data_IF_345782813256
#
_entry.id   IF_345782813256
#
_cell.length_a   1.000
_cell.length_b   1.000
_cell.length_c   1.000
_cell.angle_alpha   90.00
_cell.angle_beta   90.00
_cell.angle_gamma   90.00
#
_symmetry.space_group_name_H-M   'P 1'
#
loop_
_entity.id
_entity.type
_entity.pdbx_description
1 polymer ?
#
# COMPACT_ATOMS: atom_id res chain seq x y z
N UNK A 1 18.13 -1.40 20.22
CA UNK A 1 17.89 -0.29 20.04
C UNK A 1 16.69 0.02 19.16
N UNK A 2 15.34 0.83 19.70
CA UNK A 2 14.42 1.55 19.21
C UNK A 2 14.64 2.25 18.27
N UNK A 3 14.71 2.09 17.02
CA UNK A 3 14.85 2.82 15.51
C UNK A 3 13.11 2.97 15.25
N UNK A 4 12.83 4.14 14.35
CA UNK A 4 11.50 4.27 13.54
C UNK A 4 11.19 3.14 12.87
N UNK A 5 12.00 2.06 12.19
CA UNK A 5 12.15 0.91 11.77
C UNK A 5 11.55 -0.24 12.38
N UNK A 6 12.53 -0.44 13.33
CA UNK A 6 11.65 -0.68 14.75
C UNK A 6 10.55 -0.40 15.00
N UNK A 7 10.05 0.79 15.36
CA UNK A 7 8.52 0.60 15.72
C UNK A 7 7.73 0.50 14.34
N UNK A 8 7.87 0.90 13.56
CA UNK A 8 7.03 0.64 12.31
C UNK A 8 6.91 -0.75 11.47
N UNK A 9 8.01 -0.82 11.51
CA UNK A 9 7.98 -2.49 10.12
C UNK A 9 8.01 -3.88 11.47
N UNK A 10 9.04 -3.99 12.41
CA UNK A 10 9.43 -5.10 13.18
C UNK A 10 8.57 -5.20 14.33
N UNK A 11 8.56 -3.61 15.10
CA UNK A 11 7.68 -4.14 16.70
C UNK A 11 6.55 -5.16 16.72
N UNK A 12 6.62 -6.14 17.65
CA UNK A 12 5.66 -6.97 17.63
C UNK A 12 4.33 -6.38 18.46
N UNK A 13 4.62 -5.08 19.28
CA UNK A 13 3.82 -4.35 20.01
C UNK A 13 2.76 -3.85 18.70
N UNK A 14 2.85 -3.80 17.75
CA UNK A 14 2.17 -2.73 16.63
C UNK A 14 1.86 -3.69 15.72
N UNK A 15 2.22 -4.90 15.56
CA UNK A 15 1.81 -6.36 14.16
C UNK A 15 0.45 -6.00 13.98
N UNK A 16 -0.34 -5.94 14.63
CA UNK A 16 -1.62 -6.35 14.64
C UNK A 16 -2.34 -5.09 13.89
N UNK A 17 -1.78 -3.72 14.23
CA UNK A 17 -2.06 -2.46 13.90
C UNK A 17 -1.49 -2.60 12.53
N UNK A 18 -0.61 -2.87 11.91
CA UNK A 18 -0.26 -2.96 10.52
C UNK A 18 -0.81 -4.33 9.93
N UNK A 19 -1.34 -5.52 10.34
CA UNK A 19 -2.18 -6.39 9.65
C UNK A 19 -3.22 -5.87 9.57
N UNK A 20 -3.94 -5.03 10.45
CA UNK A 20 -4.90 -4.99 10.10
C UNK A 20 -5.54 -3.25 9.02
N UNK A 21 -4.00 -2.47 9.23
CA UNK A 21 -4.37 -1.45 8.58
C UNK A 21 -4.28 -1.78 7.16
N UNK A 22 -3.10 -3.45 6.67
CA UNK A 22 -2.78 -3.77 5.39
C UNK A 22 -4.22 -4.25 4.86
N UNK A 23 -4.95 -5.43 5.21
CA UNK A 23 -6.28 -5.89 5.00
C UNK A 23 -7.40 -4.68 4.97
N UNK A 24 -7.36 -3.54 5.61
CA UNK A 24 -7.85 -2.37 5.29
C UNK A 24 -7.70 -1.85 3.73
N UNK A 25 -6.55 -1.80 3.67
CA UNK A 25 -5.89 -1.23 2.16
C UNK A 25 -6.21 -2.32 0.73
N UNK A 26 -6.12 -3.61 1.25
CA UNK A 26 -5.71 -4.25 0.33
C UNK A 26 -8.00 -4.69 0.01
N UNK A 27 -8.71 -4.55 0.70
CA UNK A 27 -10.34 -4.56 0.74
C UNK A 27 -10.51 -3.21 -0.17
N UNK A 28 -9.69 -1.97 0.57
CA UNK A 28 -10.25 -1.34 -0.44
C UNK A 28 -9.50 -0.94 -2.07
N UNK A 29 -8.66 -1.36 -1.99
CA UNK A 29 -7.62 -1.67 -3.50
C UNK A 29 -8.87 -2.68 -4.63
N UNK A 30 -9.08 -4.08 -3.80
CA UNK A 30 -9.69 -4.57 -4.63
C UNK A 30 -11.39 -3.85 -4.88
N UNK A 31 -11.78 -3.27 -4.42
CA UNK A 31 -13.02 -2.87 -4.64
C UNK A 31 -13.00 -1.77 -5.87
N UNK A 32 -11.83 -1.23 -5.64
CA UNK A 32 -10.82 0.03 -7.01
C UNK A 32 -10.93 -0.80 -8.14
N UNK A 33 -10.55 -1.86 -8.04
CA UNK A 33 -9.81 -2.70 -8.99
C UNK A 33 -11.18 -3.65 -9.81
N UNK A 34 -12.34 -3.86 -8.92
CA UNK A 34 -13.72 -4.18 -9.56
C UNK A 34 -14.52 -3.15 -10.27
N UNK A 35 -14.51 -1.95 -9.85
CA UNK A 35 -15.12 -0.68 -10.11
C UNK A 35 -14.53 -0.18 -11.40
N UNK A 36 -12.96 -0.36 -11.63
CA UNK A 36 -12.89 -0.21 -12.91
C UNK A 36 -12.72 -1.14 -13.89
N UNK A 37 -13.13 -2.46 -13.37
CA UNK A 37 -13.28 -3.31 -14.54
C UNK A 37 -12.41 -4.40 -14.58
N UNK A 38 -11.35 -3.88 -13.69
CA UNK A 38 -9.88 -4.66 -13.78
C UNK A 38 -10.09 -6.23 -13.97
N UNK A 39 -10.09 -7.29 -14.70
CA UNK A 39 -10.33 -8.59 -14.41
C UNK A 39 -9.32 -9.24 -13.05
N UNK A 40 -10.04 -10.28 -12.63
CA UNK A 40 -9.30 -10.92 -11.01
C UNK A 40 -7.92 -10.92 -11.20
N UNK A 41 -7.57 -11.56 -12.56
CA UNK A 41 -6.33 -12.42 -12.57
C UNK A 41 -5.21 -11.77 -12.70
N UNK A 42 -5.15 -10.16 -12.71
CA UNK A 42 -4.27 -8.75 -13.48
C UNK A 42 -4.45 -8.30 -12.00
N UNK A 43 -5.93 -8.28 -11.02
CA UNK A 43 -5.61 -7.37 -9.71
C UNK A 43 -4.43 -8.37 -8.85
N UNK A 44 -4.05 -9.28 -9.00
CA UNK A 44 -2.96 -10.05 -7.57
C UNK A 44 -1.92 -8.93 -7.56
N UNK A 45 -0.98 -8.33 -8.90
CA UNK A 45 0.53 -7.82 -8.27
C UNK A 45 0.23 -6.67 -7.31
N UNK A 46 -1.67 -6.03 -7.57
CA UNK A 46 -1.36 -4.73 -7.60
C UNK A 46 -1.84 -5.35 -5.74
N UNK A 47 -2.94 -5.85 -5.64
CA UNK A 47 -3.15 -6.74 -4.37
C UNK A 47 -2.37 -7.50 -3.31
N UNK A 48 -1.08 -7.78 -3.67
CA UNK A 48 -0.36 -8.24 -3.04
C UNK A 48 0.68 -6.96 -2.59
N UNK A 49 0.81 -6.40 -3.80
CA UNK A 49 1.33 -4.88 -3.02
C UNK A 49 0.94 -4.03 -2.12
N UNK A 50 -0.69 -4.33 -1.92
CA UNK A 50 -1.45 -3.38 -1.11
C UNK A 50 -1.22 -4.55 0.35
N UNK A 51 -0.98 -5.39 0.20
CA UNK A 51 -0.80 -6.74 1.44
C UNK A 51 0.34 -6.50 1.99
N UNK A 52 1.47 -6.02 1.41
CA UNK A 52 3.09 -5.84 1.46
C UNK A 52 3.11 -4.49 1.98
N UNK A 53 2.32 -3.62 1.82
CA UNK A 53 2.47 -2.41 2.06
C UNK A 53 3.08 -2.04 3.70
N UNK A 54 2.89 -2.62 4.45
CA UNK A 54 3.52 -1.86 5.65
C UNK A 54 4.41 -3.10 6.51
N UNK A 55 5.33 -3.84 5.00
CA UNK A 55 5.83 -4.70 6.20
C UNK A 55 7.15 -4.40 4.91
N UNK A 56 8.65 -4.92 4.97
CA UNK A 56 9.95 -4.73 3.58
C UNK A 56 9.62 -6.43 2.86
N UNK A 57 9.04 -5.75 2.06
CA UNK A 57 8.51 -6.71 1.01
C UNK A 57 9.63 -5.98 -0.19
N UNK A 58 10.66 -6.41 -0.82
CA UNK A 58 11.73 -5.90 -1.80
C UNK A 58 11.13 -5.90 -3.11
N UNK A 59 9.93 -6.45 -3.31
CA UNK A 59 8.67 -6.71 -4.87
C UNK A 59 8.15 -5.25 -4.96
N UNK A 60 7.93 -4.85 -3.65
CA UNK A 60 6.98 -3.42 -3.56
C UNK A 60 7.45 -1.98 -3.39
N UNK A 61 8.89 -2.49 -2.31
CA UNK A 61 9.66 -1.21 -2.09
C UNK A 61 10.38 -0.61 -3.06
N UNK A 62 10.98 0.67 -3.74
CA UNK A 62 12.15 0.79 -5.01
C UNK A 62 12.98 0.71 -3.78
N UNK A 63 12.83 0.77 -2.37
CA UNK A 63 14.28 1.30 -1.98
C UNK A 63 14.45 -0.20 -0.85
N UNK A 64 13.61 -1.17 -1.19
CA UNK A 64 13.59 -2.62 -0.48
C UNK A 64 13.24 -2.80 1.17
N UNK A 65 13.08 -1.33 1.84
CA UNK A 65 13.26 -1.11 2.77
C UNK A 65 11.66 0.17 2.84
N UNK A 66 10.83 -0.55 4.23
CA UNK A 66 9.19 0.35 3.81
C UNK A 66 9.60 1.45 4.77
N UNK A 67 8.99 2.83 3.88
CA UNK A 67 9.31 4.06 4.69
C UNK A 67 7.87 4.60 4.87
N UNK A 68 6.37 3.80 4.70
CA UNK A 68 5.57 4.37 5.14
C UNK A 68 5.01 5.95 5.85
N UNK A 69 5.98 5.32 6.77
CA UNK A 69 5.70 6.23 8.63
C UNK A 69 6.90 7.96 8.18
N UNK A 70 6.95 7.86 6.65
CA UNK A 70 7.37 9.53 6.28
C UNK A 70 6.47 9.91 5.16
N UNK A 71 5.60 9.05 4.75
CA UNK A 71 4.30 9.30 3.84
C UNK A 71 5.06 8.62 2.62
N UNK A 72 6.24 8.05 2.33
CA UNK A 72 6.32 7.27 1.04
C UNK A 72 5.50 6.11 1.10
N UNK A 73 5.24 5.52 -0.43
CA UNK A 73 4.38 4.72 -1.17
C UNK A 73 5.27 4.67 -2.51
N UNK A 74 5.00 2.85 -2.69
CA UNK A 74 5.36 2.49 -3.62
C UNK A 74 4.44 3.25 -5.34
N UNK A 75 5.40 3.33 -6.26
CA UNK A 75 4.97 3.58 -7.35
C UNK A 75 3.77 3.15 -7.89
N UNK A 76 2.26 3.35 -7.86
CA UNK A 76 1.42 2.74 -8.32
C UNK A 76 0.95 2.88 -10.29
N UNK A 77 1.75 3.19 -10.36
CA UNK A 77 1.88 3.63 -11.95
C UNK A 77 2.58 2.38 -12.55
N UNK A 78 3.35 1.92 -12.01
CA UNK A 78 4.26 0.70 -12.29
C UNK A 78 3.50 -0.90 -12.35
N UNK A 79 2.40 -0.87 -10.79
CA UNK A 79 1.47 -1.62 -10.75
C UNK A 79 0.20 -1.68 -11.69
N UNK A 80 -0.22 -0.61 -12.31
CA UNK A 80 -1.16 -0.70 -13.48
C UNK A 80 -0.77 -0.44 -14.68
N UNK A 81 -0.77 -1.58 -15.54
CA UNK A 81 0.36 -1.31 -16.41
C UNK A 81 -1.30 -1.06 -17.89
N UNK A 82 -1.15 -0.58 -19.09
CA UNK A 82 -1.50 -0.62 -20.40
C UNK A 82 -2.13 -1.65 -20.82
N UNK A 83 -1.72 -2.45 -20.41
CA UNK A 83 -2.43 -3.79 -21.08
C UNK A 83 -3.82 -4.01 -20.24
N UNK A 84 -3.71 -3.78 -18.69
CA UNK A 84 -4.58 -3.90 -17.85
C UNK A 84 -5.67 -2.61 -18.00
N UNK A 85 -5.72 -1.48 -18.20
CA UNK A 85 -6.33 -0.34 -18.51
C UNK A 85 -5.67 0.22 -19.85
N UNK A 86 -5.94 0.19 -20.78
CA UNK A 86 -5.75 1.12 -22.47
C UNK A 86 -5.67 2.85 -22.38
N UNK A 87 -7.23 2.72 -21.16
CA UNK A 87 -6.81 4.36 -21.64
C UNK A 87 -6.02 4.97 -20.74
N UNK A 88 -5.50 5.79 -20.90
CA UNK A 88 -3.98 6.24 -19.99
C UNK A 88 -4.79 7.14 -19.24
N UNK A 89 -6.25 8.07 -19.40
CA UNK A 89 -6.78 8.83 -18.31
C UNK A 89 -7.34 8.21 -17.25
N UNK A 90 -8.00 7.15 -17.54
CA UNK A 90 -8.92 6.20 -16.80
C UNK A 90 -7.40 5.51 -15.48
N UNK A 91 -6.18 4.64 -16.50
CA UNK A 91 -4.66 4.46 -15.71
C UNK A 91 -4.80 5.73 -14.98
N UNK A 92 -4.52 6.74 -15.06
CA UNK A 92 -4.02 7.64 -14.37
C UNK A 92 -4.70 8.08 -13.16
N UNK A 93 -5.73 8.17 -13.64
CA UNK A 93 -7.02 8.44 -12.55
C UNK A 93 -6.86 7.41 -11.36
N UNK A 94 -7.29 5.89 -11.95
CA UNK A 94 -7.11 4.86 -10.68
C UNK A 94 -5.81 4.64 -9.81
N UNK A 95 -4.60 4.86 -10.83
CA UNK A 95 -3.52 4.35 -9.95
C UNK A 95 -3.14 5.89 -8.96
N UNK A 96 -3.58 7.18 -9.35
CA UNK A 96 -3.21 8.33 -8.71
C UNK A 96 -4.45 7.85 -7.25
N UNK A 97 -5.22 7.49 -7.39
CA UNK A 97 -6.63 7.38 -6.36
C UNK A 97 -6.46 6.44 -5.32
N UNK A 98 -5.58 5.00 -5.85
CA UNK A 98 -4.73 3.70 -4.81
C UNK A 98 -3.78 4.14 -4.23
N UNK A 99 -2.96 5.30 -5.16
CA UNK A 99 -1.81 5.84 -4.37
C UNK A 99 -1.92 6.79 -3.33
N UNK A 100 -3.23 7.47 -3.50
CA UNK A 100 -3.56 8.73 -2.21
C UNK A 100 -4.25 7.92 -1.21
N UNK A 101 -4.93 6.47 -1.27
CA UNK A 101 -5.74 5.67 -0.13
C UNK A 101 -4.14 5.25 0.99
N UNK A 102 -3.77 4.95 -0.48
CA UNK A 102 -2.47 3.77 0.36
C UNK A 102 -1.61 5.19 1.24
N UNK A 103 -1.32 6.13 1.17
CA UNK A 103 -0.72 7.26 1.46
C UNK A 103 -1.16 7.60 3.03
N UNK A 104 -2.71 7.80 2.07
CA UNK A 104 -3.54 8.23 3.80
C UNK A 104 -3.24 7.01 4.87
N UNK A 105 -3.41 5.79 4.70
CA UNK A 105 -3.61 4.79 5.32
C UNK A 105 -1.98 4.47 6.27
N UNK A 106 -0.69 5.19 5.38
CA UNK A 106 0.21 5.04 6.17
C UNK A 106 0.11 6.11 7.37
N UNK A 107 -0.22 7.26 6.58
CA UNK A 107 -0.48 8.41 7.80
C UNK A 107 -1.72 7.86 9.06
N UNK A 108 -2.54 7.09 8.85
CA UNK A 108 -3.30 7.30 9.94
C UNK A 108 -2.76 5.72 10.79
N UNK A 109 -1.75 5.06 10.13
CA UNK A 109 -1.07 4.27 10.63
C UNK A 109 -0.19 4.74 11.45
N UNK A 110 0.89 5.55 10.70
CA UNK A 110 2.20 6.20 11.65
C UNK A 110 1.42 7.14 12.42
N UNK A 111 0.39 8.26 12.46
CA UNK A 111 -0.07 8.41 13.91
C UNK A 111 -0.65 8.03 14.59
N UNK A 112 -1.10 6.60 14.87
CA UNK A 112 -1.71 5.48 15.45
C UNK A 112 -0.18 4.92 16.34
N UNK A 113 0.70 4.63 15.88
CA UNK A 113 1.74 3.81 16.20
C UNK A 113 2.66 5.69 16.79
N UNK A 114 2.75 6.36 16.37
CA UNK A 114 3.42 7.42 17.12
C UNK A 114 2.47 7.95 18.69
N UNK A 115 1.09 7.96 18.40
CA UNK A 115 0.52 8.86 19.46
C UNK A 115 0.50 7.37 20.57
N UNK A 116 1.15 6.35 20.55
CA UNK A 116 0.78 4.96 21.60
C UNK A 116 2.32 4.76 22.20
N UNK A 117 3.28 5.37 21.41
CA UNK A 117 4.54 5.44 22.22
C UNK A 117 5.01 6.83 22.98
#
# INVERSE_FOLDING_TARGET
IESMHHLFVMCSHFHEWRRDAAEEVETRTERKLMEAGIPVEEQRTILCAAKSLFNDDPSVWPLKITQFYVGQVPSTQDLITSVMLPDGIKRWRLSSHIASEWHTSAIRLAGRIFGSV
#
